data_IF_105129883167
#
_entry.id   IF_105129883167
#
_cell.length_a   1.000
_cell.length_b   1.000
_cell.length_c   1.000
_cell.angle_alpha   90.00
_cell.angle_beta   90.00
_cell.angle_gamma   90.00
#
_symmetry.space_group_name_H-M   'P 1'
#
loop_
_entity.id
_entity.type
_entity.pdbx_description
1 polymer ?
#
# COMPACT_ATOMS: atom_id res chain seq x y z
N UNK A 1 7.82 2.95 28.27
CA UNK A 1 6.92 3.54 27.16
C UNK A 1 7.44 2.81 25.52
N UNK A 2 6.65 2.41 24.73
CA UNK A 2 6.85 1.82 23.82
C UNK A 2 6.87 3.03 22.65
N UNK A 3 7.84 3.04 21.46
CA UNK A 3 8.13 3.97 20.87
C UNK A 3 7.16 3.97 20.00
N UNK A 4 6.23 5.66 19.96
CA UNK A 4 5.27 5.71 19.56
C UNK A 4 5.58 5.83 17.54
N UNK A 5 5.46 4.83 16.42
CA UNK A 5 5.40 5.38 15.26
C UNK A 5 4.93 6.08 14.58
N UNK A 6 5.18 7.53 13.18
CA UNK A 6 4.69 8.21 12.80
C UNK A 6 3.98 7.46 12.12
N UNK A 7 2.42 8.42 12.29
CA UNK A 7 1.19 8.15 12.06
C UNK A 7 0.55 9.30 11.43
N UNK A 8 1.22 10.26 11.40
CA UNK A 8 0.70 11.40 10.90
C UNK A 8 1.90 12.03 9.97
N UNK A 9 1.56 12.52 8.55
CA UNK A 9 2.69 13.17 7.05
C UNK A 9 2.27 14.10 7.33
N UNK A 10 3.55 14.99 7.14
CA UNK A 10 3.47 16.26 6.97
C UNK A 10 3.50 16.87 5.29
N UNK A 11 2.31 16.55 4.61
CA UNK A 11 2.37 16.87 3.30
C UNK A 11 1.53 18.10 2.67
N UNK A 12 1.84 18.02 2.24
CA UNK A 12 1.53 19.76 1.80
C UNK A 12 0.04 20.11 1.08
N UNK A 13 -0.32 18.73 0.66
CA UNK A 13 -1.78 18.34 -0.04
C UNK A 13 -1.51 16.94 0.24
N UNK A 14 -2.64 16.49 0.03
CA UNK A 14 -3.27 14.77 0.36
C UNK A 14 -4.04 14.42 -0.89
N UNK A 15 -4.16 13.37 -1.59
CA UNK A 15 -4.96 12.91 -2.14
C UNK A 15 -6.19 12.25 -1.73
N UNK A 16 -5.94 11.64 -0.79
CA UNK A 16 -6.88 11.07 0.17
C UNK A 16 -6.61 11.36 1.73
N UNK A 17 -7.34 11.58 2.46
CA UNK A 17 -7.05 11.86 3.88
C UNK A 17 -8.48 11.07 4.44
N UNK A 18 -7.92 10.35 5.76
CA UNK A 18 -9.44 10.06 6.79
C UNK A 18 -8.97 10.33 7.94
N UNK A 19 -10.03 10.27 8.73
CA UNK A 19 -9.91 11.09 10.68
C UNK A 19 -10.64 10.26 10.97
N UNK A 20 -10.39 9.30 11.82
CA UNK A 20 -10.94 8.57 12.93
C UNK A 20 -12.04 8.06 12.37
N UNK A 21 -11.83 7.19 10.84
CA UNK A 21 -12.95 6.14 10.17
C UNK A 21 -12.86 4.59 10.99
N UNK A 22 -14.37 4.97 11.42
CA UNK A 22 -15.01 3.77 11.71
C UNK A 22 -16.19 2.77 10.81
N UNK A 23 -15.82 1.51 10.85
CA UNK A 23 -16.62 0.58 9.81
C UNK A 23 -16.91 -0.05 10.58
N UNK A 24 -18.84 -1.22 10.60
CA UNK A 24 -19.20 -2.44 11.26
C UNK A 24 -19.41 -2.90 10.05
N UNK A 25 -19.43 -4.19 10.31
CA UNK A 25 -20.28 -5.30 9.55
C UNK A 25 -21.06 -6.10 10.85
N UNK A 26 -22.10 -5.97 10.66
CA UNK A 26 -23.26 -6.31 12.07
C UNK A 26 -22.27 -5.90 13.53
N UNK A 27 -21.88 -7.25 14.08
CA UNK A 27 -21.10 -6.92 15.52
C UNK A 27 -19.75 -6.83 14.94
N UNK A 28 -19.05 -7.12 14.06
CA UNK A 28 -17.99 -7.10 13.94
C UNK A 28 -16.81 -5.37 13.51
N UNK A 29 -15.97 -5.49 14.13
CA UNK A 29 -15.44 -3.90 13.48
C UNK A 29 -14.69 -4.09 12.04
N UNK A 30 -14.31 -4.06 11.14
CA UNK A 30 -13.38 -3.76 10.05
C UNK A 30 -12.54 -2.62 9.79
N UNK A 31 -13.07 -1.72 10.39
CA UNK A 31 -12.15 -0.19 10.75
C UNK A 31 -12.36 0.61 12.46
N UNK A 32 -11.26 0.85 12.79
CA UNK A 32 -11.31 1.10 14.05
C UNK A 32 -10.59 2.49 14.33
N UNK A 33 -10.95 3.31 13.76
CA UNK A 33 -10.81 4.87 13.83
C UNK A 33 -9.35 5.15 13.10
N UNK A 34 -9.56 5.44 11.19
CA UNK A 34 -8.31 4.82 10.90
C UNK A 34 -7.78 6.06 10.33
N UNK A 35 -6.94 6.57 10.13
CA UNK A 35 -6.07 7.81 10.17
C UNK A 35 -5.24 7.46 8.76
N UNK A 36 -5.90 7.25 7.90
CA UNK A 36 -4.98 7.28 6.20
C UNK A 36 -4.94 8.97 5.79
N UNK A 37 -3.61 8.51 5.66
CA UNK A 37 -2.74 10.10 4.26
C UNK A 37 -2.20 9.72 3.63
N UNK A 38 -2.72 9.96 2.04
CA UNK A 38 -1.75 9.85 0.94
C UNK A 38 -1.56 11.10 0.24
N UNK A 39 0.06 11.57 0.18
CA UNK A 39 0.66 12.39 -0.43
C UNK A 39 0.47 12.78 -1.70
N UNK A 40 -0.14 13.85 -2.21
CA UNK A 40 -0.15 14.38 -3.88
C UNK A 40 0.58 13.83 -4.56
N UNK A 41 1.03 12.94 -5.90
CA UNK A 41 1.63 12.39 -6.59
C UNK A 41 2.71 11.51 -6.11
N UNK A 42 2.29 10.85 -5.11
CA UNK A 42 3.22 9.62 -4.70
C UNK A 42 2.74 8.29 -4.89
N UNK A 43 3.36 7.25 -4.78
CA UNK A 43 3.05 6.10 -4.58
C UNK A 43 2.72 5.62 -2.90
N UNK A 44 1.97 5.37 -2.66
CA UNK A 44 1.51 4.76 -1.11
C UNK A 44 0.96 3.40 -1.31
N UNK A 45 1.80 2.47 -0.29
CA UNK A 45 1.81 1.66 -0.37
C UNK A 45 0.90 1.14 0.74
N UNK A 46 -0.31 0.26 0.95
CA UNK A 46 -0.99 0.17 2.13
C UNK A 46 -0.96 -1.89 2.29
N UNK A 47 0.23 -2.00 3.69
CA UNK A 47 0.18 -3.23 3.47
C UNK A 47 -0.66 -3.93 4.93
N UNK A 48 -1.25 -5.04 5.07
CA UNK A 48 -1.37 -5.91 6.17
C UNK A 48 -1.92 -6.90 5.85
N UNK A 49 -2.32 -8.29 6.60
CA UNK A 49 -2.91 -9.73 6.44
C UNK A 49 -4.22 -9.43 6.04
N UNK A 50 -4.72 -10.40 5.62
CA UNK A 50 -6.13 -10.67 5.04
C UNK A 50 -7.44 -10.56 6.19
N UNK A 51 -8.36 -9.58 5.66
CA UNK A 51 -9.15 -9.19 6.87
C UNK A 51 -8.78 -8.09 7.67
N UNK A 52 -7.50 -7.54 7.33
CA UNK A 52 -6.96 -6.07 8.46
C UNK A 52 -7.63 -4.76 7.78
N UNK A 53 -8.60 -5.00 6.95
CA UNK A 53 -9.45 -3.90 6.35
C UNK A 53 -9.66 -2.78 5.13
N UNK A 54 -8.53 -3.57 4.86
CA UNK A 54 -7.43 -2.80 3.31
C UNK A 54 -9.07 -2.64 2.33
N UNK A 55 -9.54 -3.43 1.55
CA UNK A 55 -10.26 -3.23 1.00
C UNK A 55 -11.81 -2.99 1.14
N UNK A 56 -12.05 -3.17 2.89
CA UNK A 56 -13.15 -1.97 2.94
C UNK A 56 -12.46 -0.24 2.84
N UNK A 57 -11.35 0.23 3.33
CA UNK A 57 -10.52 1.15 3.24
C UNK A 57 -10.71 1.93 1.82
N UNK A 58 -10.70 1.10 0.85
CA UNK A 58 -10.78 1.43 -0.52
C UNK A 58 -12.19 1.47 -0.97
N UNK A 59 -12.93 0.59 -0.79
CA UNK A 59 -14.99 0.94 -0.73
C UNK A 59 -15.33 2.33 -0.31
N UNK A 60 -14.98 2.46 0.77
CA UNK A 60 -14.84 3.50 1.71
C UNK A 60 -14.47 4.94 0.53
N UNK A 61 -13.08 4.99 0.32
CA UNK A 61 -12.72 6.20 -0.45
C UNK A 61 -13.77 6.17 -1.41
N UNK A 62 -13.50 5.33 -2.48
CA UNK A 62 -14.74 5.37 -3.68
C UNK A 62 -16.28 5.47 -3.34
N UNK A 63 -16.54 5.98 -2.31
CA UNK A 63 -17.96 5.95 -2.01
C UNK A 63 -18.84 4.99 -2.28
N UNK A 64 -17.89 3.17 -1.96
CA UNK A 64 -18.99 2.88 -2.55
C UNK A 64 -19.58 1.78 -1.18
N UNK A 65 -18.81 2.11 0.20
CA UNK A 65 -19.85 2.18 1.89
C UNK A 65 -19.58 3.42 2.25
N UNK A 66 -20.38 3.43 2.91
CA UNK A 66 -20.54 4.62 3.80
C UNK A 66 -19.66 4.63 5.03
N UNK A 67 -18.69 4.72 6.05
CA UNK A 67 -18.37 5.17 7.07
C UNK A 67 -19.65 5.13 8.54
N UNK A 68 -18.96 4.80 9.45
CA UNK A 68 -20.56 4.67 11.03
C UNK A 68 -19.72 5.53 11.95
N UNK A 69 -18.40 6.05 11.00
CA UNK A 69 -18.34 7.09 12.08
C UNK A 69 -16.88 7.80 11.09
N UNK A 70 -16.23 9.01 11.67
CA UNK A 70 -15.44 9.55 11.03
C UNK A 70 -15.56 10.61 9.61
N UNK A 71 -14.36 10.92 9.15
CA UNK A 71 -14.97 11.69 7.98
C UNK A 71 -13.29 10.98 7.10
N UNK A 72 -14.02 11.34 5.84
CA UNK A 72 -13.30 10.70 4.38
C UNK A 72 -13.11 11.94 3.98
N UNK A 73 -11.91 11.92 2.90
CA UNK A 73 -11.97 12.66 1.82
C UNK A 73 -10.60 12.08 0.81
N UNK A 74 -11.32 12.71 -0.33
CA UNK A 74 -10.81 12.15 -1.59
C UNK A 74 -10.63 13.24 -2.80
N UNK A 75 -9.23 13.69 -2.86
CA UNK A 75 -8.97 15.03 -3.90
C UNK A 75 -9.68 16.37 -3.00
N UNK A 76 -9.86 16.12 -1.83
CA UNK A 76 -10.59 17.02 -1.21
C UNK A 76 -11.85 16.97 -1.19
N UNK A 77 -12.78 15.91 -2.12
CA UNK A 77 -14.14 15.33 -1.99
C UNK A 77 -14.66 14.60 -0.97
N UNK A 78 -15.84 15.00 -0.55
CA UNK A 78 -16.24 13.82 0.35
C UNK A 78 -16.95 12.44 -0.35
N UNK A 79 -17.00 11.48 -0.26
CA UNK A 79 -17.36 10.63 -1.69
C UNK A 79 -18.67 9.71 -1.23
N UNK A 80 -19.57 10.25 0.07
CA UNK A 80 -21.00 10.07 0.40
C UNK A 80 -21.53 10.88 -0.61
N UNK A 81 -21.26 12.69 -0.56
CA UNK A 81 -21.97 13.62 -0.96
C UNK A 81 -21.54 13.72 -2.30
N UNK A 82 -20.37 13.40 -3.34
CA UNK A 82 -19.65 13.66 -4.15
C UNK A 82 -19.35 12.35 -4.66
N UNK A 83 -19.78 11.23 -4.84
CA UNK A 83 -19.29 9.35 -4.78
C UNK A 83 -19.19 10.00 -6.59
N UNK A 84 -19.77 10.13 -7.66
CA UNK A 84 -19.53 10.48 -9.29
C UNK A 84 -18.67 11.11 -9.71
N UNK A 85 -18.67 12.45 -8.92
CA UNK A 85 -16.88 12.68 -9.01
C UNK A 85 -16.18 12.66 -8.72
N UNK A 86 -15.94 12.07 -7.56
CA UNK A 86 -15.06 11.26 -6.63
C UNK A 86 -14.67 10.04 -7.91
N UNK A 87 -15.36 9.25 -7.77
CA UNK A 87 -15.18 8.15 -9.18
C UNK A 87 -14.24 8.22 -10.49
N UNK A 88 -15.03 9.80 -10.96
CA UNK A 88 -14.72 10.10 -12.32
C UNK A 88 -13.02 10.44 -12.17
N UNK A 89 -12.80 10.66 -11.26
CA UNK A 89 -11.05 11.38 -10.88
C UNK A 89 -10.29 10.04 -10.22
N UNK A 90 -11.09 8.72 -10.02
CA UNK A 90 -9.86 7.52 -9.57
C UNK A 90 -10.26 6.35 -10.61
N UNK A 91 -9.05 5.77 -11.46
CA UNK A 91 -9.11 4.78 -12.11
C UNK A 91 -9.23 3.77 -10.35
N UNK A 92 -9.64 2.45 -10.95
CA UNK A 92 -9.93 1.65 -9.08
C UNK A 92 -9.94 0.39 -10.10
N UNK A 93 -8.84 -0.40 -9.52
CA UNK A 93 -8.64 -1.83 -9.89
C UNK A 93 -9.25 -3.21 -8.75
N UNK A 94 -10.03 -3.82 -8.92
CA UNK A 94 -10.63 -4.48 -7.38
C UNK A 94 -9.37 -5.62 -7.75
N UNK A 95 -9.56 -6.31 -6.43
CA UNK A 95 -8.91 -7.69 -6.14
C UNK A 95 -9.36 -8.63 -6.61
N UNK A 96 -10.59 -8.88 -7.11
CA UNK A 96 -11.60 -9.86 -7.86
C UNK A 96 -11.94 -9.18 -8.67
N UNK A 97 -11.66 -9.36 -9.88
CA UNK A 97 -12.65 -8.74 -11.48
C UNK A 97 -13.62 -9.85 -11.75
N UNK A 98 -15.08 -9.25 -11.27
CA UNK A 98 -16.40 -9.67 -11.56
C UNK A 98 -16.73 -9.01 -12.86
N UNK A 99 -16.86 -10.09 -13.74
CA UNK A 99 -16.92 -9.19 -15.62
C UNK A 99 -18.31 -9.59 -15.27
N UNK A 100 -19.42 -8.36 -14.95
CA UNK A 100 -20.77 -8.79 -15.54
C UNK A 100 -21.22 -8.95 -16.66
N UNK A 101 -20.20 -8.48 -17.70
CA UNK A 101 -20.15 -8.47 -18.35
C UNK A 101 -19.16 -9.33 -19.75
N UNK A 102 -19.37 -10.96 -18.68
CA UNK A 102 -18.05 -11.69 -19.64
C UNK A 102 -18.27 -11.94 -20.79
N UNK A 103 -19.29 -11.86 -21.13
CA UNK A 103 -19.59 -12.09 -23.31
C UNK A 103 -19.01 -10.80 -23.93
N UNK A 104 -18.75 -9.71 -23.21
CA UNK A 104 -18.39 -8.81 -23.73
C UNK A 104 -17.01 -8.98 -24.46
N UNK A 105 -16.21 -8.39 -25.79
CA UNK A 105 -14.55 -8.30 -25.89
C UNK A 105 -14.15 -7.15 -25.55
N UNK A 106 -13.43 -7.56 -24.93
CA UNK A 106 -12.43 -6.39 -24.16
C UNK A 106 -12.68 -4.52 -24.97
N UNK A 107 -12.49 -5.07 -26.30
CA UNK A 107 -12.90 -3.78 -26.89
C UNK A 107 -14.38 -3.03 -27.08
N UNK A 108 -15.37 -3.95 -26.89
CA UNK A 108 -16.82 -3.58 -26.07
C UNK A 108 -16.95 -3.06 -25.04
N UNK A 109 -16.12 -3.70 -24.25
CA UNK A 109 -15.72 -3.28 -23.04
C UNK A 109 -15.51 -1.63 -22.56
N UNK A 110 -13.91 -1.35 -23.41
CA UNK A 110 -13.46 -0.40 -23.33
C UNK A 110 -14.41 0.94 -23.93
N UNK A 111 -15.21 0.40 -25.00
CA UNK A 111 -16.20 1.62 -25.39
C UNK A 111 -17.15 1.87 -24.31
N UNK A 112 -18.11 0.68 -23.60
CA UNK A 112 -18.73 1.35 -22.44
C UNK A 112 -18.37 1.54 -21.15
N UNK A 113 -17.02 1.49 -21.03
CA UNK A 113 -16.59 1.97 -19.58
C UNK A 113 -16.39 3.30 -20.36
N UNK A 114 -15.76 3.97 -21.24
CA UNK A 114 -15.54 4.98 -21.90
C UNK A 114 -16.43 6.22 -21.95
N UNK A 115 -18.23 5.60 -21.67
CA UNK A 115 -19.53 6.58 -21.73
C UNK A 115 -19.29 7.16 -20.54
N UNK A 116 -18.62 6.89 -19.05
CA UNK A 116 -18.50 7.04 -17.48
C UNK A 116 -17.57 8.03 -18.02
N UNK A 117 -16.64 8.66 -18.33
CA UNK A 117 -15.38 9.13 -18.08
C UNK A 117 -15.16 9.97 -19.38
N UNK A 118 -15.75 11.39 -19.02
CA UNK A 118 -15.41 12.30 -20.31
C UNK A 118 -13.78 12.40 -20.33
N UNK A 119 -12.93 12.19 -19.46
CA UNK A 119 -11.67 12.60 -20.25
C UNK A 119 -11.14 11.20 -20.15
N UNK A 120 -11.83 10.48 -21.18
CA UNK A 120 -11.50 9.41 -21.82
C UNK A 120 -10.64 9.32 -22.74
N UNK A 121 -9.35 9.22 -22.89
CA UNK A 121 -8.15 9.16 -24.19
C UNK A 121 -8.07 7.79 -25.10
N UNK A 122 -8.48 7.44 -25.93
CA UNK A 122 -8.35 6.64 -27.16
C UNK A 122 -7.17 6.40 -27.47
N UNK A 123 -6.14 7.55 -27.33
CA UNK A 123 -4.83 7.38 -27.85
C UNK A 123 -4.29 6.61 -26.92
N UNK A 124 -4.07 7.12 -25.62
CA UNK A 124 -3.24 6.22 -24.31
C UNK A 124 -4.18 5.25 -24.53
N UNK A 125 -5.22 4.88 -24.48
CA UNK A 125 -5.93 3.42 -24.38
C UNK A 125 -5.37 2.52 -25.57
N UNK A 126 -4.91 2.95 -26.72
CA UNK A 126 -4.85 2.12 -27.52
C UNK A 126 -3.41 1.71 -27.46
N UNK A 127 -1.87 2.65 -26.54
CA UNK A 127 -1.25 2.93 -26.54
C UNK A 127 -1.20 1.69 -25.06
N UNK A 128 -1.51 1.62 -24.36
CA UNK A 128 -1.63 0.68 -23.42
C UNK A 128 -2.41 -0.44 -23.49
N UNK A 129 -2.99 -0.95 -24.87
CA UNK A 129 -3.47 -2.61 -24.98
C UNK A 129 -2.53 -2.86 -25.90
N UNK A 130 -2.01 -2.04 -26.57
CA UNK A 130 -0.62 -2.74 -27.19
C UNK A 130 0.49 -3.24 -26.28
N UNK A 131 0.96 -2.49 -25.48
CA UNK A 131 1.97 -2.46 -24.76
C UNK A 131 1.66 -3.63 -23.55
N UNK A 132 -0.02 -4.07 -23.20
CA UNK A 132 -0.21 -4.71 -22.32
C UNK A 132 -0.47 -6.03 -23.35
N UNK A 133 -0.10 -6.01 -24.60
CA UNK A 133 -0.84 -6.95 -25.56
C UNK A 133 -1.61 -7.48 -25.71
N UNK A 134 -2.83 -6.59 -25.62
CA UNK A 134 -4.37 -7.66 -25.61
C UNK A 134 -4.50 -6.96 -26.62
N UNK A 135 -5.42 -8.99 -26.60
CA UNK A 135 -6.35 -8.48 -28.16
C UNK A 135 -7.55 -8.48 -27.67
N UNK A 136 -8.31 -7.21 -27.94
CA UNK A 136 -9.52 -6.62 -27.94
C UNK A 136 -10.76 -7.38 -28.48
N UNK A 137 -10.58 -8.23 -29.67
CA UNK A 137 -11.24 -8.69 -30.03
C UNK A 137 -12.22 -9.77 -29.08
N UNK A 138 -11.47 -10.26 -28.21
CA UNK A 138 -11.49 -11.51 -27.19
C UNK A 138 -12.61 -11.30 -26.31
N UNK A 139 -13.13 -12.38 -25.94
CA UNK A 139 -14.74 -12.01 -24.73
C UNK A 139 -13.90 -11.75 -23.19
N UNK A 140 -14.09 -10.89 -22.52
CA UNK A 140 -12.67 -11.02 -21.16
C UNK A 140 -13.19 -12.11 -20.32
N UNK A 141 -14.46 -12.74 -20.52
CA UNK A 141 -14.88 -13.95 -20.05
C UNK A 141 -13.85 -15.17 -20.04
N UNK A 142 -13.16 -15.24 -21.42
CA UNK A 142 -12.28 -15.80 -22.07
C UNK A 142 -10.62 -15.96 -21.30
N UNK A 143 -10.56 -14.84 -20.76
CA UNK A 143 -8.93 -14.74 -20.47
C UNK A 143 -8.90 -15.24 -19.59
N UNK A 144 -7.41 -15.14 -19.92
CA UNK A 144 -6.54 -15.36 -18.43
C UNK A 144 -6.50 -14.62 -17.20
N UNK A 145 -6.23 -15.16 -15.79
CA UNK A 145 -6.54 -13.79 -15.02
C UNK A 145 -5.24 -13.13 -15.37
N UNK A 146 -4.42 -12.71 -16.01
CA UNK A 146 -3.02 -12.04 -16.18
C UNK A 146 -3.59 -11.01 -16.71
N UNK A 147 -3.90 -11.49 -18.19
CA UNK A 147 -5.04 -11.02 -19.32
C UNK A 147 -5.87 -9.78 -18.99
N UNK A 148 -6.91 -10.79 -17.95
CA UNK A 148 -7.86 -9.89 -17.36
C UNK A 148 -7.48 -9.14 -16.08
N UNK A 149 -6.41 -9.08 -15.21
CA UNK A 149 -6.12 -7.80 -14.71
C UNK A 149 -5.26 -6.88 -15.82
N UNK A 150 -4.66 -7.10 -16.35
CA UNK A 150 -4.37 -6.34 -17.69
C UNK A 150 -5.77 -5.27 -18.27
N UNK A 151 -6.66 -5.69 -18.51
CA UNK A 151 -7.97 -5.26 -18.97
C UNK A 151 -8.47 -4.20 -17.82
N UNK A 152 -8.26 -4.60 -16.76
CA UNK A 152 -8.76 -3.74 -15.40
C UNK A 152 -7.81 -2.56 -15.54
N UNK A 153 -6.06 -2.46 -15.17
CA UNK A 153 -5.41 -1.64 -15.46
C UNK A 153 -5.38 -0.84 -16.21
N UNK A 154 -6.00 -1.05 -17.90
CA UNK A 154 -5.82 -0.16 -19.09
C UNK A 154 -7.83 0.68 -18.35
N UNK A 155 -8.28 -0.48 -18.19
CA UNK A 155 -9.53 0.62 -17.59
C UNK A 155 -9.34 1.78 -16.92
N UNK A 156 -8.46 1.45 -16.01
CA UNK A 156 -8.26 2.20 -14.80
C UNK A 156 -7.32 3.53 -15.23
N UNK A 157 -6.25 3.32 -16.06
CA UNK A 157 -5.79 4.36 -16.60
C UNK A 157 -6.10 5.32 -17.75
N UNK A 158 -6.91 4.58 -18.75
CA UNK A 158 -6.79 4.99 -20.26
C UNK A 158 -7.94 6.42 -20.12
N UNK A 159 -8.10 7.10 -18.48
CA UNK A 159 -8.91 8.25 -18.65
C UNK A 159 -7.92 9.35 -17.56
N UNK A 160 -6.60 8.97 -17.61
CA UNK A 160 -5.44 9.81 -17.41
C UNK A 160 -5.90 10.30 -15.70
N UNK A 161 -6.43 9.18 -14.55
CA UNK A 161 -6.79 10.19 -13.48
C UNK A 161 -5.39 10.12 -12.52
N UNK A 162 -6.10 11.54 -12.10
CA UNK A 162 -5.47 12.15 -10.97
C UNK A 162 -4.78 10.61 -9.47
N UNK A 163 -5.72 9.75 -9.53
CA UNK A 163 -5.56 8.89 -8.36
C UNK A 163 -5.72 7.75 -9.33
N UNK A 164 -4.98 6.94 -8.86
CA UNK A 164 -4.98 5.42 -9.22
C UNK A 164 -5.16 4.71 -7.49
N UNK A 165 -6.22 3.77 -7.69
CA UNK A 165 -6.05 3.11 -6.53
C UNK A 165 -6.98 1.24 -6.72
N UNK A 166 -5.84 0.46 -6.21
CA UNK A 166 -5.05 -0.72 -6.80
C UNK A 166 -5.08 -1.52 -5.91
N UNK A 167 -6.20 -2.80 -5.94
CA UNK A 167 -5.94 -3.76 -4.52
C UNK A 167 -5.89 -5.03 -5.19
N UNK A 168 -4.49 -5.32 -4.30
CA UNK A 168 -3.66 -7.05 -4.56
C UNK A 168 -3.70 -6.12 -5.77
N UNK A 169 -2.93 -5.57 -7.39
CA UNK A 169 -2.52 -5.43 -8.21
C UNK A 169 -2.10 -6.54 -9.42
N UNK A 170 -1.38 -7.19 -8.42
CA UNK A 170 -0.12 -7.78 -8.91
C UNK A 170 -0.45 -10.10 -8.59
N UNK A 171 -1.94 -9.66 -7.76
CA UNK A 171 -2.07 -11.26 -7.21
C UNK A 171 -2.53 -11.87 -8.18
N UNK A 172 -1.56 -13.31 -8.50
CA UNK A 172 -2.10 -14.34 -9.61
C UNK A 172 -1.15 -13.87 -10.66
N UNK A 173 -0.65 -13.29 -11.08
CA UNK A 173 0.39 -13.27 -11.94
C UNK A 173 1.53 -13.55 -11.84
N UNK A 174 1.77 -14.37 -12.87
CA UNK A 174 2.99 -14.95 -12.87
C UNK A 174 4.72 -14.12 -12.86
N UNK A 175 6.19 -14.35 -12.42
CA UNK A 175 7.02 -13.45 -12.20
C UNK A 175 6.91 -12.23 -13.49
N UNK A 176 7.03 -12.81 -14.88
CA UNK A 176 7.43 -11.98 -15.83
C UNK A 176 6.35 -10.86 -16.21
N UNK A 177 4.54 -11.77 -16.08
CA UNK A 177 3.59 -10.74 -16.24
C UNK A 177 3.39 -9.62 -14.90
N UNK A 178 4.11 -10.01 -13.87
CA UNK A 178 4.19 -8.73 -12.99
C UNK A 178 5.27 -7.87 -13.05
N UNK A 179 6.60 -8.15 -13.10
CA UNK A 179 7.53 -7.07 -13.50
C UNK A 179 6.92 -6.14 -14.73
N UNK A 180 6.46 -6.60 -16.10
CA UNK A 180 6.15 -5.60 -16.78
C UNK A 180 4.35 -4.96 -16.25
N UNK A 181 3.91 -5.64 -15.74
CA UNK A 181 2.67 -4.67 -15.75
C UNK A 181 3.17 -3.72 -13.82
N UNK A 182 4.35 -3.69 -12.99
CA UNK A 182 4.52 -2.74 -12.50
C UNK A 182 5.38 -1.91 -13.48
N UNK A 183 5.88 -2.46 -14.17
CA UNK A 183 7.19 -1.44 -15.10
C UNK A 183 5.87 -0.05 -15.85
N UNK A 184 4.77 -0.69 -15.91
CA UNK A 184 4.03 0.07 -17.24
C UNK A 184 3.20 0.86 -15.84
N UNK A 185 2.87 0.52 -14.63
CA UNK A 185 2.51 1.59 -13.78
C UNK A 185 3.66 2.20 -13.38
N UNK A 186 4.34 2.21 -13.47
CA UNK A 186 5.86 3.06 -13.37
C UNK A 186 5.61 4.55 -14.22
N UNK A 187 5.41 3.49 -15.49
CA UNK A 187 5.72 4.51 -16.46
C UNK A 187 5.21 5.37 -16.47
N UNK A 188 3.36 5.16 -16.20
CA UNK A 188 2.24 6.00 -16.27
C UNK A 188 2.34 6.86 -15.37
N UNK A 189 3.03 6.73 -14.11
CA UNK A 189 2.99 7.11 -13.04
C UNK A 189 4.25 8.51 -13.55
N UNK A 190 5.32 7.88 -13.99
CA UNK A 190 6.09 9.18 -14.48
C UNK A 190 5.65 9.96 -15.46
N UNK A 191 4.77 9.68 -16.54
CA UNK A 191 4.20 10.44 -17.24
C UNK A 191 3.40 11.65 -16.88
N UNK A 192 2.51 10.87 -16.09
CA UNK A 192 0.91 11.38 -15.35
C UNK A 192 1.21 11.97 -14.39
N UNK A 193 1.78 11.61 -13.53
CA UNK A 193 2.31 12.45 -11.64
C UNK A 193 1.13 12.15 -10.92
N UNK A 194 0.07 11.18 -11.00
CA UNK A 194 -0.83 10.50 -10.76
C UNK A 194 -0.43 10.01 -9.18
N UNK A 195 -1.25 10.10 -8.36
CA UNK A 195 -0.97 9.43 -7.17
C UNK A 195 -1.38 8.14 -7.02
N UNK A 196 -1.04 7.23 -6.64
CA UNK A 196 -1.54 5.43 -6.34
C UNK A 196 -1.51 5.27 -5.14
N UNK A 197 -2.51 4.76 -4.76
CA UNK A 197 -2.53 4.00 -3.72
C UNK A 197 -2.92 2.16 -3.75
N UNK A 198 -1.80 1.41 -3.66
CA UNK A 198 -1.67 0.05 -3.73
C UNK A 198 -2.17 -0.65 -2.07
N UNK A 199 -3.28 -1.47 -2.13
CA UNK A 199 -3.40 -2.10 -1.24
C UNK A 199 -2.65 -3.45 -1.58
N UNK A 200 -1.55 -4.15 -0.34
CA UNK A 200 -1.09 -5.31 -0.97
C UNK A 200 -0.66 -6.02 -0.17
N UNK A 201 -0.48 -7.52 0.22
CA UNK A 201 0.24 -7.85 1.63
C UNK A 201 1.23 -8.67 0.92
N UNK A 202 1.69 -8.47 -0.30
CA UNK A 202 2.93 -9.19 -0.54
C UNK A 202 3.62 -7.98 -1.32
N UNK A 203 4.77 -6.99 -0.22
CA UNK A 203 5.55 -6.09 -0.19
C UNK A 203 6.46 -5.92 -1.34
N UNK A 204 6.77 -7.04 -1.44
CA UNK A 204 8.27 -7.20 -2.23
C UNK A 204 8.50 -6.78 -3.71
N UNK A 205 6.78 -6.98 -4.11
CA UNK A 205 6.36 -6.62 -5.13
C UNK A 205 6.56 -5.34 -5.51
N UNK A 206 6.28 -4.87 -4.74
CA UNK A 206 6.01 -3.38 -5.25
C UNK A 206 7.00 -2.35 -4.57
N UNK A 207 8.27 -2.83 -3.74
CA UNK A 207 8.70 -2.23 -2.85
C UNK A 207 9.55 -1.24 -3.91
N UNK A 208 10.27 -1.31 -5.12
CA UNK A 208 10.83 -0.10 -6.44
C UNK A 208 10.15 0.74 -6.76
N UNK A 209 8.60 0.60 -6.27
CA UNK A 209 7.78 1.87 -6.76
C UNK A 209 6.85 2.19 -5.22
N UNK A 210 6.84 1.74 -4.13
CA UNK A 210 6.77 2.83 -2.83
C UNK A 210 7.75 3.75 -2.58
N UNK A 211 6.61 4.88 -2.44
CA UNK A 211 7.54 6.28 -1.73
C UNK A 211 7.12 6.07 -0.37
N UNK A 212 5.57 5.83 0.26
CA UNK A 212 5.32 5.63 1.38
C UNK A 212 4.58 4.04 1.54
N UNK A 213 4.83 4.31 3.07
CA UNK A 213 4.44 2.36 3.61
C UNK A 213 3.24 2.78 4.94
N UNK A 214 1.69 2.75 4.52
CA UNK A 214 1.27 2.23 5.55
C UNK A 214 0.99 1.15 6.23
N UNK A 215 0.93 0.24 7.66
CA UNK A 215 0.45 -0.68 8.13
C UNK A 215 -0.10 -0.87 8.59
N UNK A 216 -1.53 -1.53 7.89
CA UNK A 216 -2.64 -2.11 8.55
C UNK A 216 -2.49 -3.60 9.13
N UNK A 217 -3.34 -3.20 10.19
CA UNK A 217 -3.65 -4.31 11.50
C UNK A 217 -4.90 -4.54 12.27
N UNK A 218 -5.95 -5.81 12.12
CA UNK A 218 -6.89 -5.33 13.18
C UNK A 218 -7.77 -4.04 13.11
N UNK A 219 -7.94 -3.65 11.62
CA UNK A 219 -8.86 -2.65 11.17
C UNK A 219 -8.36 -1.41 11.87
N UNK A 220 -6.74 -0.96 11.74
CA UNK A 220 -6.48 0.17 12.41
C UNK A 220 -5.03 0.54 11.45
N UNK A 221 -4.57 1.31 11.75
CA UNK A 221 -3.49 2.05 10.93
C UNK A 221 -2.36 2.33 11.96
N UNK A 222 -1.52 1.13 12.13
CA UNK A 222 -0.67 1.27 12.74
C UNK A 222 0.79 1.56 13.15
N UNK A 223 1.22 2.14 11.49
CA UNK A 223 2.28 3.05 11.00
C UNK A 223 2.22 3.75 10.07
N UNK A 224 2.76 5.05 9.56
CA UNK A 224 2.38 5.24 8.07
C UNK A 224 3.70 6.19 8.41
N UNK A 225 4.31 6.25 6.92
CA UNK A 225 5.64 7.24 6.64
C UNK A 225 5.92 7.28 5.66
N UNK A 226 6.74 8.19 4.96
CA UNK A 226 7.57 7.77 3.75
C UNK A 226 8.86 6.89 4.16
N UNK A 227 9.30 6.14 2.94
CA UNK A 227 10.38 5.23 2.74
C UNK A 227 11.66 5.76 3.25
N UNK A 228 12.01 6.78 3.18
CA UNK A 228 13.20 7.30 3.44
C UNK A 228 13.34 7.43 4.98
N UNK A 229 12.12 8.01 5.74
CA UNK A 229 12.34 7.79 7.41
C UNK A 229 12.38 5.96 8.01
N UNK A 230 11.63 5.51 6.83
CA UNK A 230 11.72 3.84 7.40
C UNK A 230 13.38 3.48 7.23
N UNK A 231 13.97 3.49 6.22
CA UNK A 231 15.05 3.42 6.41
C UNK A 231 16.05 4.16 7.05
N UNK A 232 15.69 5.07 7.38
CA UNK A 232 16.79 5.49 8.31
C UNK A 232 16.61 5.66 9.90
N UNK A 233 15.04 5.74 10.17
CA UNK A 233 14.88 5.35 11.42
C UNK A 233 14.76 3.52 11.98
N UNK A 234 14.57 2.40 10.80
CA UNK A 234 14.20 1.32 11.26
C UNK A 234 15.28 0.32 10.47
N UNK A 235 16.21 0.29 11.98
CA UNK A 235 17.39 -0.90 11.04
C UNK A 235 17.13 -2.19 11.81
N UNK A 236 18.16 -3.25 11.21
CA UNK A 236 18.10 -4.69 11.59
C UNK A 236 19.69 -4.00 12.06
N UNK A 237 20.25 -4.52 13.80
CA UNK A 237 21.33 -4.80 14.26
C UNK A 237 21.63 -6.16 15.07
N UNK A 238 22.47 -6.46 14.17
CA UNK A 238 23.73 -8.19 14.06
C UNK A 238 24.59 -7.62 15.00
N UNK A 239 24.45 -8.58 16.97
CA UNK A 239 25.69 -8.19 17.87
C UNK A 239 25.38 -9.22 18.56
N UNK A 240 27.12 -9.47 19.01
CA UNK A 240 27.23 -10.65 19.54
C UNK A 240 26.82 -9.89 21.52
N UNK A 241 26.14 -11.19 21.89
CA UNK A 241 26.13 -10.33 23.87
C UNK A 241 26.95 -11.11 24.69
N UNK A 242 27.12 -10.80 25.58
CA UNK A 242 27.46 -11.37 26.58
C UNK A 242 26.79 -12.75 27.47
N UNK A 243 27.08 -13.85 28.48
CA UNK A 243 26.65 -14.56 28.43
C UNK A 243 25.51 -13.83 29.84
N UNK A 244 24.88 -14.24 29.86
CA UNK A 244 23.82 -13.58 30.71
C UNK A 244 22.99 -11.93 30.56
N UNK A 245 23.34 -11.91 29.23
CA UNK A 245 22.67 -10.15 28.73
C UNK A 245 21.26 -10.12 28.81
N UNK A 246 21.20 -9.06 29.58
CA UNK A 246 19.68 -8.56 29.71
C UNK A 246 19.00 -8.09 29.11
N UNK A 247 19.76 -7.46 28.34
CA UNK A 247 19.40 -6.19 27.16
C UNK A 247 19.96 -5.18 27.00
N UNK A 248 19.68 -4.12 26.49
CA UNK A 248 20.02 -2.67 26.06
C UNK A 248 18.79 -1.41 26.96
N UNK A 249 18.97 -1.47 28.24
CA UNK A 249 18.22 -0.62 28.89
C UNK A 249 18.13 0.82 27.78
N UNK A 250 16.55 1.48 27.68
CA UNK A 250 16.68 2.40 27.01
C UNK A 250 16.39 2.15 25.86
N UNK A 251 16.30 0.34 25.08
CA UNK A 251 15.82 0.37 23.71
C UNK A 251 14.67 -0.53 23.74
N UNK A 252 14.16 -0.98 24.82
CA UNK A 252 12.94 -2.02 25.39
C UNK A 252 11.71 -1.44 24.30
N UNK A 253 11.17 -0.02 24.59
CA UNK A 253 10.16 0.83 23.73
C UNK A 253 10.32 0.71 22.36
N UNK A 254 11.96 1.27 21.79
CA UNK A 254 11.97 1.26 20.11
C UNK A 254 12.63 -0.73 19.61
N UNK A 255 12.35 -1.06 20.29
CA UNK A 255 12.70 -2.33 19.79
C UNK A 255 11.58 -3.36 18.93
N UNK A 256 11.36 -3.38 17.44
CA UNK A 256 10.31 -3.67 16.71
C UNK A 256 10.41 -5.02 17.06
N UNK A 257 10.91 -5.78 16.64
CA UNK A 257 11.21 -7.70 16.52
C UNK A 257 12.28 -7.80 17.41
N UNK A 258 12.72 -9.00 18.14
CA UNK A 258 13.43 -9.90 18.66
C UNK A 258 13.55 -10.74 17.68
N UNK A 259 14.95 -11.62 17.49
CA UNK A 259 15.50 -12.90 16.75
C UNK A 259 16.77 -12.60 17.57
N UNK A 260 17.68 -13.74 17.14
CA UNK A 260 18.96 -13.96 17.17
C UNK A 260 18.78 -15.68 17.72
N UNK A 261 20.10 -16.65 17.41
CA UNK A 261 20.43 -17.48 18.56
C UNK A 261 21.44 -17.92 19.14
N UNK A 262 21.55 -18.03 20.56
CA UNK A 262 22.93 -17.88 21.20
C UNK A 262 23.19 -17.02 21.81
N UNK A 263 24.48 -16.37 21.36
CA UNK A 263 24.92 -15.26 21.69
C UNK A 263 24.49 -14.18 20.74
N UNK A 264 24.42 -14.59 19.25
CA UNK A 264 24.24 -13.65 18.48
C UNK A 264 22.50 -13.04 18.81
N UNK A 265 22.47 -12.21 18.92
CA UNK A 265 20.77 -10.85 18.65
C UNK A 265 20.74 -10.32 17.11
N UNK A 266 19.64 -10.49 16.50
CA UNK A 266 19.38 -9.53 15.12
C UNK A 266 17.82 -9.23 15.69
N UNK A 267 18.26 -7.46 15.96
CA UNK A 267 16.83 -6.70 16.83
C UNK A 267 16.31 -5.67 15.01
N UNK A 268 15.21 -5.67 14.87
CA UNK A 268 14.44 -4.81 14.37
C UNK A 268 14.31 -3.43 15.33
N UNK A 269 15.26 -2.35 15.27
CA UNK A 269 15.04 -1.27 16.34
C UNK A 269 14.86 0.56 15.75
N UNK A 270 13.44 0.89 16.09
CA UNK A 270 13.57 1.71 15.37
C UNK A 270 14.51 2.94 16.26
N UNK A 271 14.76 4.05 15.44
CA UNK A 271 15.87 4.98 16.80
C UNK A 271 17.00 5.58 15.37
N UNK A 272 17.46 6.51 15.87
CA UNK A 272 19.02 6.95 15.17
C UNK A 272 19.87 6.07 15.42
N UNK A 273 20.56 5.52 14.27
CA UNK A 273 21.80 4.51 14.32
C UNK A 273 22.52 4.56 15.30
N UNK A 274 23.26 6.06 15.26
CA UNK A 274 24.35 6.38 16.65
C UNK A 274 23.51 6.09 17.64
N UNK A 275 22.61 6.86 18.06
CA UNK A 275 22.11 6.49 19.39
C UNK A 275 21.97 4.96 19.90
N UNK A 276 21.38 4.64 18.92
CA UNK A 276 21.25 2.74 18.86
C UNK A 276 22.27 1.52 19.03
N UNK A 277 23.53 2.12 18.50
CA UNK A 277 24.66 1.57 18.34
C UNK A 277 25.18 1.71 20.04
N UNK A 278 25.37 3.18 20.00
CA UNK A 278 25.51 3.33 21.52
C UNK A 278 25.21 2.53 22.36
N UNK A 279 23.92 2.14 22.82
CA UNK A 279 23.02 2.03 23.55
C UNK A 279 23.80 0.29 23.61
N UNK A 280 23.16 -0.27 22.49
CA UNK A 280 23.89 -1.91 22.63
C UNK A 280 25.22 -1.45 22.84
N UNK A 281 26.32 -0.83 22.49
CA UNK A 281 27.52 -0.75 23.07
C UNK A 281 27.45 -0.86 24.70
N UNK A 282 26.85 0.41 25.15
CA UNK A 282 26.93 0.68 26.69
C UNK A 282 26.31 -0.82 27.52
N UNK A 283 25.39 -1.56 26.65
CA UNK A 283 24.98 -2.55 27.60
C UNK A 283 25.76 -4.10 27.51
N UNK A 284 27.09 -3.96 26.89
CA UNK A 284 28.16 -4.75 26.69
C UNK A 284 27.90 -5.73 24.98
N UNK A 285 27.06 -5.47 24.70
CA UNK A 285 26.71 -5.96 23.13
C UNK A 285 27.88 -5.45 22.60
N UNK A 286 28.48 -5.93 21.46
CA UNK A 286 29.55 -5.71 20.25
C UNK A 286 28.58 -5.70 19.09
N UNK A 287 28.12 -4.48 18.40
CA UNK A 287 27.09 -4.73 16.81
C UNK A 287 28.35 -4.96 15.91
N UNK A 288 27.80 -5.89 15.10
CA UNK A 288 28.70 -6.42 13.68
C UNK A 288 28.18 -5.84 12.63
N UNK A 289 27.07 -5.09 12.61
CA UNK A 289 26.29 -4.88 11.28
C UNK A 289 24.66 -4.04 11.94
N UNK A 290 24.80 -2.81 11.13
CA UNK A 290 23.51 -1.96 11.37
C UNK A 290 22.87 -1.70 9.67
N UNK A 291 21.89 -2.62 9.21
CA UNK A 291 21.41 -2.58 8.05
C UNK A 291 19.90 -1.86 8.26
N UNK A 292 19.84 -0.76 6.79
CA UNK A 292 18.85 -0.64 6.77
C UNK A 292 17.78 -1.65 6.57
N UNK A 293 16.34 -1.87 6.76
CA UNK A 293 15.35 -2.85 6.26
C UNK A 293 14.84 -2.92 4.75
N UNK A 294 14.61 -4.14 4.14
CA UNK A 294 13.99 -3.82 3.06
C UNK A 294 12.44 -3.41 3.15
N UNK A 295 11.83 -2.77 2.23
CA UNK A 295 10.38 -2.49 2.92
C UNK A 295 9.64 -3.89 3.36
N UNK A 296 9.60 -4.90 2.53
CA UNK A 296 8.94 -6.23 3.05
C UNK A 296 9.68 -6.52 4.27
N UNK A 297 10.74 -6.61 4.72
CA UNK A 297 11.47 -6.86 6.47
C UNK A 297 10.78 -5.83 7.12
N UNK A 298 10.85 -4.65 6.81
CA UNK A 298 10.02 -3.42 7.38
C UNK A 298 8.60 -3.86 7.89
N UNK A 299 7.86 -4.30 6.70
CA UNK A 299 6.60 -4.40 7.01
C UNK A 299 6.03 -5.64 8.21
N UNK A 300 7.13 -6.81 7.53
CA UNK A 300 7.19 -8.18 8.55
C UNK A 300 7.04 -7.55 9.74
N UNK A 301 8.50 -6.78 10.44
CA UNK A 301 8.51 -6.23 11.94
C UNK A 301 7.75 -5.16 12.30
N UNK A 302 7.00 -4.33 11.56
CA UNK A 302 5.69 -3.70 12.22
C UNK A 302 4.62 -5.02 12.03
N UNK A 303 4.21 -5.62 11.57
CA UNK A 303 2.85 -6.26 11.66
C UNK A 303 2.89 -7.03 12.67
N UNK A 304 4.35 -7.63 13.08
CA UNK A 304 4.74 -8.54 14.41
C UNK A 304 4.30 -8.05 15.67
N UNK A 305 4.79 -6.96 15.69
CA UNK A 305 4.79 -5.78 16.54
C UNK A 305 3.00 -5.88 17.73
N UNK A 306 3.28 -6.89 19.02
CA UNK A 306 2.26 -6.59 19.47
C UNK A 306 2.44 -5.52 20.41
N UNK A 307 1.05 -4.92 19.99
CA UNK A 307 1.00 -3.64 21.29
C UNK A 307 0.75 -4.52 22.52
N UNK A 308 1.74 -3.94 23.72
CA UNK A 308 1.73 -4.50 24.99
C UNK A 308 0.80 -3.30 25.88
#
# INVERSE_FOLDING_TARGET
MTAALPTDLQAASLAVSTRGVAKRYGREFALLGVDLQVPEGAVYVLVGPNGAGKTTTLKLLLGLLAPDGGEVRVMGMDPRRQGPRVRAQVGYVPERGNWGYGYMTAGRLLQHHAVYFPAWDWEYATKLANAFELDLSRPVGKLSKGLARRVHLLLAMAHRPPLLVLDEPTDGLDPVMRDETLGMLAEHVAETGCTVLICTHIVHEVDRLADHLGVMRDGRLTAQMPRDTLHRMLRRYRADVPEGWQGAPGLDGTVIRRGGVGREIQWAVWGDEREVTRKLSESGATVRDAAPLTLEDAAVALLSRRET
#
